data_IF_951822834792
#
_entry.id   IF_951822834792
#
_cell.length_a   1.000
_cell.length_b   1.000
_cell.length_c   1.000
_cell.angle_alpha   90.00
_cell.angle_beta   90.00
_cell.angle_gamma   90.00
#
_symmetry.space_group_name_H-M   'P 1'
#
loop_
_entity.id
_entity.type
_entity.pdbx_description
1 polymer ?
#
# COMPACT_ATOMS: atom_id res chain seq x y z
N UNK A 1 7.74 -24.72 6.89
CA UNK A 1 9.07 -24.32 6.37
C UNK A 1 9.00 -25.96 5.86
N UNK A 2 8.65 -25.86 4.24
CA UNK A 2 8.41 -26.34 3.70
C UNK A 2 9.45 -27.50 2.12
N UNK A 3 10.90 -26.88 2.61
CA UNK A 3 12.04 -27.62 2.10
C UNK A 3 12.10 -26.62 0.98
N UNK A 4 11.44 -25.86 0.82
CA UNK A 4 11.89 -24.90 -0.47
C UNK A 4 12.84 -23.70 -0.21
N UNK A 5 13.54 -23.30 -1.60
CA UNK A 5 14.27 -21.68 -1.41
C UNK A 5 13.41 -21.09 -2.02
N UNK A 6 13.79 -19.74 -1.14
CA UNK A 6 13.19 -18.67 -2.10
C UNK A 6 14.20 -17.62 -2.38
N UNK A 7 13.94 -17.04 -3.70
CA UNK A 7 14.84 -16.23 -4.43
C UNK A 7 14.15 -15.21 -4.24
N UNK A 8 14.16 -13.86 -3.87
CA UNK A 8 14.14 -12.64 -3.23
C UNK A 8 14.40 -11.79 -4.91
N UNK A 9 13.37 -11.28 -6.14
CA UNK A 9 13.22 -10.85 -7.11
C UNK A 9 13.02 -8.94 -7.03
N UNK A 10 14.09 -8.21 -7.50
CA UNK A 10 13.87 -6.53 -7.03
C UNK A 10 13.24 -6.10 -8.46
N UNK A 11 12.37 -5.26 -8.69
CA UNK A 11 11.89 -4.96 -10.21
C UNK A 11 12.76 -3.89 -10.07
N UNK A 12 12.64 -2.79 -8.74
CA UNK A 12 13.03 -1.84 -8.69
C UNK A 12 12.18 -0.33 -9.25
N UNK A 13 10.75 -1.09 -9.95
CA UNK A 13 9.76 0.05 -10.74
C UNK A 13 10.80 0.12 -12.25
N UNK A 14 11.20 -1.07 -12.97
CA UNK A 14 12.20 -1.44 -13.87
C UNK A 14 11.89 -2.31 -14.50
N UNK A 15 11.04 -2.22 -16.10
CA UNK A 15 10.40 -2.82 -17.13
C UNK A 15 10.93 -3.92 -17.63
N UNK A 16 12.32 -3.53 -17.98
CA UNK A 16 13.62 -4.64 -18.16
C UNK A 16 14.42 -5.29 -17.38
N UNK A 17 14.13 -4.96 -15.89
CA UNK A 17 14.47 -6.21 -14.88
C UNK A 17 13.31 -6.92 -14.48
N UNK A 18 11.82 -6.50 -14.62
CA UNK A 18 11.04 -7.09 -14.60
C UNK A 18 10.63 -8.31 -15.81
N UNK A 19 11.26 -8.09 -17.09
CA UNK A 19 11.06 -8.81 -18.08
C UNK A 19 12.61 -9.84 -18.00
N UNK A 20 13.82 -9.57 -17.43
CA UNK A 20 14.17 -10.19 -17.09
C UNK A 20 14.35 -11.83 -15.99
N UNK A 21 13.10 -11.21 -15.05
CA UNK A 21 12.73 -11.99 -14.71
C UNK A 21 11.91 -13.04 -14.76
N UNK A 22 11.14 -12.60 -15.60
CA UNK A 22 10.59 -13.30 -16.78
C UNK A 22 10.70 -14.76 -17.48
N UNK A 23 12.22 -13.93 -17.80
CA UNK A 23 12.41 -14.63 -18.76
C UNK A 23 13.39 -16.01 -17.85
N UNK A 24 13.57 -15.46 -16.59
CA UNK A 24 13.94 -16.45 -16.20
C UNK A 24 12.82 -17.66 -15.75
N UNK A 25 12.13 -17.14 -14.67
CA UNK A 25 10.82 -18.17 -15.08
C UNK A 25 10.02 -18.94 -16.14
N UNK A 26 10.42 -18.40 -17.40
CA UNK A 26 9.57 -19.09 -19.06
C UNK A 26 11.07 -20.40 -19.01
N UNK A 27 12.66 -20.14 -18.03
CA UNK A 27 13.09 -21.32 -18.49
C UNK A 27 13.10 -22.13 -17.02
N UNK A 28 12.10 -22.69 -16.46
CA UNK A 28 11.79 -23.22 -15.96
C UNK A 28 12.69 -23.74 -14.23
N UNK A 29 13.74 -22.69 -14.10
CA UNK A 29 14.17 -22.81 -12.89
C UNK A 29 13.77 -23.00 -11.02
N UNK A 30 13.08 -22.68 -11.42
CA UNK A 30 11.81 -21.94 -10.25
C UNK A 30 10.46 -23.25 -10.22
N UNK A 31 10.53 -23.74 -9.38
CA UNK A 31 8.79 -24.59 -9.16
C UNK A 31 7.36 -23.69 -9.01
N UNK A 32 7.81 -22.45 -8.45
CA UNK A 32 6.60 -21.39 -8.51
C UNK A 32 7.06 -19.91 -8.49
N UNK A 33 5.95 -19.05 -8.26
CA UNK A 33 6.37 -17.17 -8.24
C UNK A 33 5.43 -16.94 -7.70
N UNK A 34 5.70 -16.21 -6.27
CA UNK A 34 4.74 -15.15 -6.33
C UNK A 34 5.34 -13.44 -6.48
N UNK A 35 3.95 -13.26 -6.94
CA UNK A 35 4.01 -11.75 -8.00
C UNK A 35 3.62 -10.22 -6.68
N UNK A 36 4.25 -9.54 -6.37
CA UNK A 36 3.86 -8.63 -5.60
C UNK A 36 3.81 -7.65 -6.25
N UNK A 37 4.17 -7.23 -7.36
CA UNK A 37 4.51 -5.67 -7.74
C UNK A 37 4.59 -6.29 -9.55
N UNK A 38 4.35 -5.50 -10.41
CA UNK A 38 3.97 -5.43 -11.83
C UNK A 38 4.12 -4.19 -12.70
N UNK A 39 4.78 -4.25 -13.62
CA UNK A 39 4.51 -2.67 -14.45
C UNK A 39 4.73 -3.18 -15.79
N UNK A 40 5.02 -4.57 -16.43
CA UNK A 40 4.55 -5.45 -17.66
C UNK A 40 2.70 -5.50 -17.82
N UNK A 41 2.36 -5.86 -18.70
CA UNK A 41 1.67 -6.41 -19.11
C UNK A 41 0.78 -7.10 -18.84
N UNK A 42 -0.21 -7.45 -18.33
CA UNK A 42 -0.67 -8.61 -17.47
C UNK A 42 -0.69 -10.09 -18.32
N UNK A 43 -1.09 -9.79 -19.33
CA UNK A 43 -0.73 -10.52 -20.38
C UNK A 43 0.36 -11.81 -20.32
N UNK A 44 2.18 -10.98 -19.96
CA UNK A 44 2.80 -11.57 -19.92
C UNK A 44 3.29 -12.47 -18.78
N UNK A 45 2.11 -12.55 -17.58
CA UNK A 45 2.05 -13.34 -17.07
C UNK A 45 1.33 -14.16 -16.59
N UNK A 46 0.21 -14.38 -17.78
CA UNK A 46 -0.37 -15.51 -17.98
C UNK A 46 0.07 -16.81 -19.13
N UNK A 47 0.68 -16.21 -19.65
CA UNK A 47 1.87 -17.60 -20.81
C UNK A 47 3.06 -18.13 -19.78
N UNK A 48 2.89 -17.66 -18.62
CA UNK A 48 3.86 -18.55 -17.70
C UNK A 48 3.17 -19.93 -17.67
N UNK A 49 3.99 -21.18 -17.92
CA UNK A 49 3.57 -22.48 -17.50
C UNK A 49 4.22 -22.70 -16.03
N UNK A 50 4.16 -22.04 -15.41
CA UNK A 50 4.31 -22.26 -13.69
C UNK A 50 3.47 -21.92 -12.85
N UNK A 51 3.12 -22.58 -11.80
CA UNK A 51 2.60 -22.19 -10.53
C UNK A 51 2.71 -20.34 -10.40
N UNK A 52 1.57 -19.44 -10.45
CA UNK A 52 1.92 -18.39 -9.79
C UNK A 52 0.75 -17.48 -8.16
N UNK A 53 0.89 -17.28 -8.17
CA UNK A 53 -0.06 -16.25 -6.85
C UNK A 53 0.77 -14.78 -6.82
N UNK A 54 -0.67 -13.97 -7.18
CA UNK A 54 -0.33 -12.66 -6.73
C UNK A 54 -0.68 -12.18 -5.16
N UNK A 55 0.59 -11.23 -5.12
CA UNK A 55 0.22 -10.48 -3.36
C UNK A 55 -0.33 -8.76 -3.71
N UNK A 56 -1.86 -8.60 -3.26
CA UNK A 56 -2.09 -7.22 -3.55
C UNK A 56 -1.82 -6.73 -4.73
N UNK A 57 -1.59 -7.38 -6.08
CA UNK A 57 -2.44 -7.00 -7.74
C UNK A 57 -2.66 -8.03 -8.14
N UNK A 58 -3.55 -7.97 -9.19
CA UNK A 58 -4.38 -8.41 -10.39
C UNK A 58 -3.57 -8.53 -11.45
N UNK A 59 -3.48 -10.01 -11.79
CA UNK A 59 -2.54 -10.16 -13.13
C UNK A 59 -3.36 -10.60 -13.87
N UNK A 60 -4.00 -11.75 -13.65
CA UNK A 60 -5.36 -12.36 -14.67
C UNK A 60 -6.40 -13.05 -13.98
N UNK A 61 -7.40 -13.15 -14.42
CA UNK A 61 -8.23 -14.05 -14.31
C UNK A 61 -7.81 -15.77 -13.40
N UNK A 62 -7.11 -16.41 -14.23
CA UNK A 62 -6.71 -17.73 -13.94
C UNK A 62 -5.34 -17.81 -12.55
N UNK A 63 -4.86 -16.58 -12.32
CA UNK A 63 -4.09 -16.20 -11.36
C UNK A 63 -4.28 -15.93 -10.15
N UNK A 64 -4.96 -16.09 -8.87
CA UNK A 64 -4.92 -16.30 -7.87
C UNK A 64 -4.84 -15.05 -7.11
N UNK A 65 -5.27 -13.96 -6.46
CA UNK A 65 -4.85 -13.15 -5.65
C UNK A 65 -5.39 -13.37 -4.36
N UNK A 66 -3.81 -13.11 -3.36
CA UNK A 66 -4.07 -12.60 -2.20
C UNK A 66 -3.94 -11.72 -1.62
N UNK A 67 -4.94 -10.88 -1.10
CA UNK A 67 -4.79 -9.74 -0.27
C UNK A 67 -5.41 -9.25 0.93
N UNK A 68 -5.14 -8.30 1.64
CA UNK A 68 -5.94 -7.86 3.10
C UNK A 68 -7.43 -7.08 2.40
N UNK A 69 -8.35 -7.68 3.11
CA UNK A 69 -9.89 -6.99 3.65
C UNK A 69 -9.44 -5.16 3.33
N UNK A 70 -9.55 -4.91 1.92
CA UNK A 70 -9.04 -3.45 2.13
C UNK A 70 -10.12 -2.33 2.22
N UNK A 71 -11.40 -2.90 1.80
CA UNK A 71 -12.89 -2.47 2.27
C UNK A 71 -12.80 -2.22 3.48
N UNK A 72 -12.83 -3.34 4.75
CA UNK A 72 -12.80 -2.82 6.23
C UNK A 72 -11.52 -1.69 6.59
N UNK A 73 -10.05 -2.24 5.71
CA UNK A 73 -9.19 -1.29 6.03
C UNK A 73 -9.59 0.13 5.91
N UNK A 74 -10.10 0.57 4.94
CA UNK A 74 -10.74 1.91 4.35
C UNK A 74 -11.60 2.65 5.85
N UNK A 75 -12.58 1.80 5.73
CA UNK A 75 -12.97 2.09 6.77
C UNK A 75 -12.83 2.16 8.34
N UNK A 76 -12.22 1.45 8.60
CA UNK A 76 -11.15 1.28 9.77
C UNK A 76 -10.16 2.69 10.00
N UNK A 77 -9.66 3.22 8.82
CA UNK A 77 -8.79 3.98 8.42
C UNK A 77 -9.58 5.39 8.76
N UNK A 78 -11.01 5.51 8.24
CA UNK A 78 -11.91 6.66 8.41
C UNK A 78 -12.38 6.97 9.77
N UNK A 79 -12.37 5.79 10.89
CA UNK A 79 -12.92 6.24 11.87
C UNK A 79 -12.33 7.29 13.08
N UNK A 80 -10.73 6.85 12.86
CA UNK A 80 -10.64 8.50 13.66
C UNK A 80 -10.71 9.61 13.04
N UNK A 81 -10.74 10.01 12.10
CA UNK A 81 -11.28 11.44 11.96
C UNK A 81 -12.28 11.43 11.88
N UNK A 82 -13.86 10.49 11.14
CA UNK A 82 -15.06 10.79 12.14
C UNK A 82 -14.92 11.35 13.76
N UNK A 83 -14.46 10.29 14.41
CA UNK A 83 -14.75 10.52 15.77
C UNK A 83 -14.03 11.61 16.64
N UNK A 84 -12.76 12.24 15.95
CA UNK A 84 -12.30 12.93 15.73
C UNK A 84 -13.07 14.49 14.99
N UNK A 85 -14.10 14.64 14.90
CA UNK A 85 -14.20 15.06 14.28
C UNK A 85 -13.44 16.70 12.96
N UNK A 86 -12.85 15.43 12.62
CA UNK A 86 -11.78 16.18 11.56
C UNK A 86 -12.78 17.38 10.02
N UNK A 87 -11.99 17.94 9.67
CA UNK A 87 -12.83 19.13 8.89
C UNK A 87 -12.34 18.54 6.93
N UNK A 88 -11.25 18.68 7.17
CA UNK A 88 -10.73 18.26 5.89
C UNK A 88 -9.06 17.20 5.97
N UNK A 89 -9.13 16.26 5.70
CA UNK A 89 -8.41 15.20 5.19
C UNK A 89 -7.95 14.74 4.14
N UNK A 90 -6.11 15.32 4.18
CA UNK A 90 -5.33 14.99 3.15
C UNK A 90 -4.91 13.25 2.68
N UNK A 91 -5.61 12.81 2.09
CA UNK A 91 -5.03 11.46 1.33
C UNK A 91 -3.92 11.30 0.35
N UNK A 92 -3.17 10.67 0.84
CA UNK A 92 -1.86 10.52 -0.31
C UNK A 92 -1.85 8.71 -0.74
N UNK A 93 -2.04 8.59 -1.66
CA UNK A 93 -2.22 7.27 -1.93
C UNK A 93 -1.51 6.68 -3.29
N UNK A 94 -0.79 5.86 -4.08
CA UNK A 94 -0.14 5.39 -4.98
C UNK A 94 -0.74 5.06 -6.50
N UNK A 95 0.11 5.30 -7.31
CA UNK A 95 -0.58 5.14 -8.58
C UNK A 95 -1.27 4.21 -8.99
N UNK A 96 -2.69 4.98 -9.30
CA UNK A 96 -3.89 4.49 -10.32
C UNK A 96 -3.72 3.53 -11.52
N UNK A 97 -2.55 3.54 -12.04
CA UNK A 97 -2.46 2.57 -13.15
C UNK A 97 -1.64 1.14 -12.85
N UNK A 98 -1.56 0.99 -11.57
CA UNK A 98 -0.99 -0.58 -11.28
C UNK A 98 -2.79 -1.02 -11.03
N UNK A 99 -2.89 -2.22 -11.03
CA UNK A 99 -4.70 -2.85 -10.91
C UNK A 99 -4.00 -3.39 -9.27
N UNK A 100 -4.71 -2.93 -8.10
CA UNK A 100 -4.39 -3.32 -7.09
C UNK A 100 -5.81 -3.65 -6.20
N UNK A 101 -5.71 -4.00 -5.62
CA UNK A 101 -6.84 -4.23 -4.61
C UNK A 101 -7.09 -3.43 -3.12
N UNK A 102 -5.73 -2.70 -3.07
CA UNK A 102 -5.27 -1.81 -2.81
C UNK A 102 -5.94 -0.52 -2.63
N UNK A 103 -6.50 -0.48 -4.40
CA UNK A 103 -7.73 0.74 -4.30
C UNK A 103 -8.40 0.58 -3.52
N UNK A 104 -9.50 0.07 -2.71
CA UNK A 104 -10.33 -0.03 -2.50
C UNK A 104 -10.54 0.57 -1.05
N UNK A 105 -9.09 0.04 -0.39
CA UNK A 105 -9.01 1.33 0.72
C UNK A 105 -9.26 2.64 0.61
N UNK A 106 -8.62 3.02 -0.46
CA UNK A 106 -8.54 4.39 -0.68
C UNK A 106 -10.05 5.21 -1.31
N UNK A 107 -10.79 4.37 -1.97
CA UNK A 107 -12.27 4.50 -2.69
C UNK A 107 -12.96 4.77 -0.96
N UNK A 108 -13.08 3.61 -0.47
CA UNK A 108 -14.05 3.17 0.38
C UNK A 108 -13.31 4.69 1.86
N UNK A 109 -12.34 4.66 2.05
CA UNK A 109 -12.00 5.48 2.78
C UNK A 109 -12.61 7.44 2.35
N UNK A 110 -12.42 7.62 1.26
CA UNK A 110 -12.72 9.05 0.97
C UNK A 110 -14.33 9.03 0.95
N UNK A 111 -15.38 7.68 0.41
CA UNK A 111 -16.74 7.67 0.38
C UNK A 111 -17.19 8.06 2.19
N UNK A 112 -16.55 6.82 2.94
CA UNK A 112 -16.93 7.20 4.29
C UNK A 112 -16.76 8.69 5.08
N UNK A 113 -15.47 9.26 4.73
CA UNK A 113 -15.87 10.50 4.83
C UNK A 113 -16.80 11.49 4.30
N UNK A 114 -16.66 11.35 3.10
CA UNK A 114 -17.83 12.23 2.08
C UNK A 114 -19.36 11.69 3.04
N UNK A 115 -20.17 10.58 3.81
CA UNK A 115 -20.84 10.66 3.98
C UNK A 115 -20.74 11.27 5.44
N UNK A 116 -19.84 12.04 6.13
CA UNK A 116 -19.61 12.08 7.40
C UNK A 116 -19.62 13.71 7.30
N UNK A 117 -19.92 14.25 5.75
CA UNK A 117 -19.52 15.53 5.13
C UNK A 117 -17.78 15.76 5.82
N UNK A 118 -17.09 15.23 5.74
CA UNK A 118 -15.57 15.58 5.83
C UNK A 118 -15.04 15.19 4.35
N UNK A 119 -14.86 16.86 4.19
CA UNK A 119 -13.52 17.08 3.09
C UNK A 119 -12.37 16.18 2.47
N UNK A 120 -12.14 15.65 1.77
CA UNK A 120 -11.05 14.34 1.38
C UNK A 120 -9.84 15.40 0.34
N UNK A 121 -8.79 15.67 0.40
CA UNK A 121 -7.88 16.02 -0.43
C UNK A 121 -7.25 15.33 -1.00
N UNK A 122 -7.60 14.23 -2.46
CA UNK A 122 -6.95 13.36 -2.68
C UNK A 122 -5.50 13.30 -3.34
N UNK A 123 -4.70 12.95 -3.38
CA UNK A 123 -2.95 13.18 -3.70
C UNK A 123 -2.20 12.12 -4.45
N UNK A 124 -2.67 11.86 -5.44
CA UNK A 124 -1.63 10.35 -6.34
C UNK A 124 -0.27 10.92 -6.74
N UNK A 125 0.61 9.81 -6.14
CA UNK A 125 1.85 9.50 -6.09
C UNK A 125 2.32 9.43 -7.71
N UNK A 126 3.43 10.46 -8.38
CA UNK A 126 3.85 9.59 -9.91
C UNK A 126 4.70 9.12 -9.64
N UNK A 127 5.07 8.44 -10.86
CA UNK A 127 5.88 6.76 -10.46
C UNK A 127 7.55 7.16 -10.28
N UNK A 128 7.48 8.68 -10.31
CA UNK A 128 8.87 9.30 -10.11
C UNK A 128 8.98 9.73 -8.46
N UNK A 129 8.06 9.60 -8.02
CA UNK A 129 7.82 9.91 -6.37
C UNK A 129 7.59 9.09 -5.46
N UNK A 130 8.30 7.95 -5.53
CA UNK A 130 8.43 6.55 -4.51
C UNK A 130 9.55 6.87 -3.72
N UNK A 131 9.98 8.18 -3.30
CA UNK A 131 10.89 8.22 -2.43
C UNK A 131 11.17 9.18 -1.21
N UNK A 132 11.82 8.96 -0.45
CA UNK A 132 11.91 9.53 1.06
C UNK A 132 11.56 11.20 0.70
N UNK A 133 12.68 11.55 -0.57
CA UNK A 133 12.53 13.43 -0.48
C UNK A 133 11.67 14.09 -1.09
N UNK A 134 11.08 13.12 -2.35
CA UNK A 134 9.36 13.04 -2.81
C UNK A 134 8.46 13.11 -1.53
N UNK A 135 8.28 12.49 -1.01
CA UNK A 135 7.86 11.90 0.33
C UNK A 135 7.28 13.41 1.25
N UNK A 136 8.58 14.12 1.68
CA UNK A 136 8.66 14.88 2.08
C UNK A 136 8.26 16.52 1.51
N UNK A 137 8.57 16.71 0.19
CA UNK A 137 8.31 18.06 -0.63
C UNK A 137 6.85 17.94 -0.82
N UNK A 138 6.08 16.73 -1.00
CA UNK A 138 4.40 16.79 -1.40
C UNK A 138 3.97 16.99 -0.30
N UNK A 139 4.21 16.49 1.25
CA UNK A 139 3.50 16.70 2.59
C UNK A 139 3.61 18.32 2.73
N UNK A 140 4.74 18.99 2.51
CA UNK A 140 4.95 20.30 2.93
C UNK A 140 4.31 20.90 2.02
N UNK A 141 4.55 20.75 0.64
CA UNK A 141 3.74 21.46 -0.41
C UNK A 141 1.94 21.51 -0.04
N UNK A 142 1.31 19.96 0.24
CA UNK A 142 -0.13 19.76 0.29
C UNK A 142 -0.44 20.36 1.68
N UNK A 143 0.34 20.62 2.86
CA UNK A 143 -0.31 21.01 4.26
C UNK A 143 0.01 22.87 4.07
N UNK A 144 1.06 23.55 3.57
CA UNK A 144 1.77 24.47 3.15
C UNK A 144 0.33 25.73 2.33
N UNK A 145 -0.07 24.65 1.09
CA UNK A 145 -1.08 25.48 0.48
C UNK A 145 -2.67 24.70 0.85
N UNK A 146 -3.03 24.19 1.66
CA UNK A 146 -4.35 23.87 2.22
C UNK A 146 -4.34 24.18 3.93
N UNK A 147 -4.16 25.44 4.24
CA UNK A 147 -4.28 25.26 5.90
C UNK A 147 -5.80 24.53 6.25
N UNK A 148 -5.97 24.51 5.17
CA UNK A 148 -7.75 23.84 6.05
C UNK A 148 -7.71 22.33 6.30
N UNK A 149 -6.33 21.40 5.76
CA UNK A 149 -6.28 19.85 6.32
C UNK A 149 -6.11 20.29 8.02
N UNK A 150 -6.51 19.11 8.54
CA UNK A 150 -6.80 18.95 10.10
C UNK A 150 -6.66 17.33 10.10
N UNK A 151 -6.52 16.77 9.25
CA UNK A 151 -5.98 15.50 8.82
C UNK A 151 -5.28 14.65 8.08
N UNK A 152 -4.37 13.18 7.94
CA UNK A 152 -3.63 13.03 7.60
C UNK A 152 -3.79 11.34 7.29
N UNK A 153 -3.94 10.89 6.32
CA UNK A 153 -3.88 9.39 5.71
C UNK A 153 -3.13 9.01 4.43
N UNK A 154 -2.34 7.93 4.60
CA UNK A 154 -1.51 7.41 3.73
C UNK A 154 -0.88 6.42 4.94
N UNK A 155 0.13 5.10 4.30
CA UNK A 155 1.48 4.30 4.32
C UNK A 155 1.98 4.72 5.70
N UNK A 156 2.54 4.12 7.21
CA UNK A 156 2.80 4.24 7.91
C UNK A 156 4.65 5.30 7.66
N UNK A 157 5.11 5.16 6.59
CA UNK A 157 6.10 5.86 6.04
C UNK A 157 5.77 7.21 5.98
N UNK A 158 4.86 7.39 4.86
CA UNK A 158 4.59 8.96 4.25
C UNK A 158 4.04 9.42 5.76
N UNK A 159 2.75 9.01 6.18
CA UNK A 159 2.82 9.77 7.39
C UNK A 159 3.70 10.22 8.83
N UNK A 160 4.73 9.30 8.46
CA UNK A 160 5.81 9.50 9.49
C UNK A 160 6.50 10.74 9.28
N UNK A 161 6.67 10.67 8.15
CA UNK A 161 7.39 12.18 7.15
C UNK A 161 6.41 13.64 7.91
N UNK A 162 4.93 12.93 7.55
CA UNK A 162 3.09 14.28 8.15
C UNK A 162 3.76 14.47 9.97
N UNK A 163 4.03 13.43 10.51
CA UNK A 163 4.07 13.70 11.68
C UNK A 163 5.16 14.62 12.25
N UNK A 164 6.28 14.26 11.57
CA UNK A 164 7.56 15.54 11.60
C UNK A 164 7.42 16.68 11.76
N UNK A 165 7.06 17.03 10.42
CA UNK A 165 6.67 18.41 9.24
C UNK A 165 5.80 19.24 10.52
N UNK A 166 4.48 18.39 11.23
CA UNK A 166 3.73 18.68 11.72
C UNK A 166 4.19 19.68 13.26
N UNK A 167 5.32 18.64 13.66
CA UNK A 167 5.63 18.85 14.78
C UNK A 167 7.06 19.91 15.25
N UNK A 168 7.50 19.96 13.53
CA UNK A 168 8.35 21.22 13.31
C UNK A 168 7.70 22.48 13.43
N UNK A 169 6.33 22.41 12.55
CA UNK A 169 5.60 23.78 12.71
C UNK A 169 5.09 24.27 14.17
N UNK A 170 5.19 23.24 15.36
CA UNK A 170 4.84 23.97 16.35
C UNK A 170 3.02 23.16 16.59
N UNK A 171 2.62 22.25 15.75
CA UNK A 171 1.94 22.07 15.77
C UNK A 171 1.46 20.79 16.50
N UNK A 172 0.18 20.53 17.11
CA UNK A 172 -0.09 18.88 18.57
C UNK A 172 -0.95 18.11 17.45
N UNK A 173 -0.29 16.80 17.88
CA UNK A 173 -0.91 15.53 17.55
C UNK A 173 -1.32 15.38 18.42
N UNK A 174 -2.57 14.67 18.73
CA UNK A 174 -3.55 14.57 17.72
C UNK A 174 -5.08 16.37 17.93
N UNK A 175 -4.21 16.91 18.80
CA UNK A 175 -5.04 18.53 18.64
C UNK A 175 -5.01 18.87 17.46
N UNK A 176 -4.60 19.48 16.83
CA UNK A 176 -4.35 20.07 15.66
C UNK A 176 -4.56 19.45 14.43
N UNK A 177 -3.78 18.38 14.69
CA UNK A 177 -4.04 16.93 13.44
C UNK A 177 -4.10 15.78 13.67
N UNK A 178 -5.15 15.06 13.23
CA UNK A 178 -5.29 13.44 13.58
C UNK A 178 -4.72 12.77 12.18
N UNK A 179 -3.63 12.00 12.80
CA UNK A 179 -2.89 11.29 11.67
C UNK A 179 -2.92 9.80 11.46
N UNK A 180 -3.06 8.87 10.62
CA UNK A 180 -3.45 7.87 10.94
C UNK A 180 -2.45 6.90 9.58
N UNK A 181 -1.97 5.76 10.03
CA UNK A 181 -1.47 5.22 9.05
C UNK A 181 -1.87 4.07 8.76
N UNK A 182 -1.29 3.50 7.72
CA UNK A 182 -1.70 2.20 6.88
C UNK A 182 -0.51 1.20 6.70
N UNK A 183 -0.63 -0.23 6.87
CA UNK A 183 0.01 -1.23 7.06
C UNK A 183 0.59 -1.83 8.10
N UNK A 184 1.38 -1.01 9.55
CA UNK A 184 1.48 -1.54 10.65
C UNK A 184 3.08 -2.29 10.37
N UNK A 185 3.80 -1.48 10.14
CA UNK A 185 4.75 -1.65 9.63
C UNK A 185 6.01 -1.27 11.32
N UNK A 186 7.02 -1.30 11.21
CA UNK A 186 7.79 -1.35 12.54
C UNK A 186 7.89 0.45 12.75
N UNK A 187 8.35 0.97 12.03
CA UNK A 187 8.53 2.11 11.78
C UNK A 187 6.97 2.68 12.25
N UNK A 188 5.52 2.36 12.65
CA UNK A 188 4.89 2.80 13.60
C UNK A 188 4.92 2.48 14.72
N UNK A 189 6.02 1.54 15.52
CA UNK A 189 6.16 1.17 16.56
C UNK A 189 6.69 2.42 16.87
N UNK A 190 8.20 3.15 16.58
CA UNK A 190 9.15 3.98 16.87
C UNK A 190 8.76 5.33 16.84
N UNK A 191 7.73 5.77 16.14
CA UNK A 191 6.84 6.96 15.87
C UNK A 191 6.87 7.78 17.04
N UNK A 192 7.17 8.75 17.28
CA UNK A 192 6.56 10.26 18.28
C UNK A 192 5.90 11.42 17.60
N UNK A 193 4.72 11.83 18.52
CA UNK A 193 3.53 10.91 19.19
C UNK A 193 3.31 9.38 18.84
N UNK A 194 3.10 8.71 19.65
CA UNK A 194 2.17 7.15 19.17
C UNK A 194 1.28 7.29 17.74
N UNK A 195 1.72 6.72 16.69
CA UNK A 195 0.77 6.67 15.63
C UNK A 195 -0.80 5.42 15.63
N UNK A 196 -1.45 6.13 15.31
CA UNK A 196 -2.63 5.19 14.85
C UNK A 196 -2.83 4.90 13.38
N UNK A 197 -2.89 3.47 13.59
CA UNK A 197 -3.08 2.95 12.10
C UNK A 197 -3.73 1.44 11.81
N UNK A 198 -3.75 1.28 11.14
CA UNK A 198 -4.95 0.01 10.15
C UNK A 198 -3.14 -0.88 9.85
N UNK A 199 -3.53 -2.07 10.71
CA UNK A 199 -2.45 -3.03 10.64
C UNK A 199 -3.17 -4.15 9.48
N UNK A 200 -1.88 -4.49 8.69
CA UNK A 200 -2.19 -5.67 7.64
C UNK A 200 -1.99 -6.73 8.14
N UNK A 201 -2.81 -7.88 8.62
CA UNK A 201 -2.58 -9.23 8.81
C UNK A 201 -1.16 -9.85 7.80
N UNK A 202 -0.04 -9.47 8.31
CA UNK A 202 1.38 -10.07 7.13
C UNK A 202 1.54 -11.71 7.35
N UNK A 203 1.26 -11.97 8.63
CA UNK A 203 1.82 -13.77 8.75
C UNK A 203 0.73 -14.35 8.18
N UNK A 204 -0.85 -13.81 8.55
CA UNK A 204 -2.23 -14.33 7.47
C UNK A 204 -2.02 -14.81 5.79
N UNK A 205 -1.65 -13.26 5.77
CA UNK A 205 -1.24 -13.12 4.43
C UNK A 205 -0.26 -14.13 3.70
N UNK A 206 1.00 -13.78 4.84
CA UNK A 206 1.97 -14.96 4.44
C UNK A 206 2.00 -16.87 4.09
N UNK A 207 1.21 -16.70 5.18
CA UNK A 207 0.43 -18.41 5.00
C UNK A 207 -0.06 -18.45 4.02
N UNK A 208 -1.13 -18.21 4.03
CA UNK A 208 -2.08 -17.71 2.94
C UNK A 208 -1.69 -18.13 1.60
N UNK A 209 -0.76 -17.22 0.89
CA UNK A 209 -0.03 -17.39 0.06
C UNK A 209 0.93 -18.34 -0.12
N UNK A 210 1.46 -18.83 0.70
CA UNK A 210 2.45 -19.93 0.36
C UNK A 210 1.30 -21.01 0.11
N UNK A 211 0.46 -21.78 1.14
CA UNK A 211 -0.38 -22.56 0.85
C UNK A 211 -1.20 -22.63 -0.62
N UNK A 212 -1.48 -21.60 -1.04
CA UNK A 212 -1.89 -21.44 -1.98
C UNK A 212 -1.01 -21.82 -3.30
N UNK A 213 0.35 -20.96 -3.21
CA UNK A 213 1.27 -22.10 -4.18
C UNK A 213 1.56 -23.20 -3.85
N UNK A 214 1.33 -23.60 -2.75
CA UNK A 214 1.82 -25.17 -2.60
C UNK A 214 1.47 -25.93 -3.21
N UNK A 215 -0.48 -25.79 -3.02
CA UNK A 215 -1.84 -26.57 -3.69
C UNK A 215 -1.57 -26.18 -5.20
N UNK A 216 -0.89 -25.44 -5.72
CA UNK A 216 -0.69 -25.42 -7.44
C UNK A 216 0.46 -25.79 -7.58
N UNK A 217 1.41 -26.09 -7.23
CA UNK A 217 2.71 -26.93 -7.63
C UNK A 217 2.52 -28.30 -7.28
N UNK A 218 2.05 -28.70 -6.30
CA UNK A 218 1.84 -30.05 -5.98
C UNK A 218 0.58 -31.01 -6.55
N UNK A 219 -0.54 -29.95 -7.54
CA UNK A 219 -1.92 -30.37 -8.30
C UNK A 219 -2.88 -30.58 -7.37
#
# INVERSE_FOLDING_TARGET
NHGYKLILCNTQRNDMREQSYLDMLRQNKVDGAIVATHYLQTSDYKDLSLPLVAMDVFLDESIPSVHSNHIRGGKLAARPFIDGNARCVLQIRGDSDIKSPAWMRHSVFADELLEHNIKCIDYELKADEFDISSYCKIIQKQLDSHPEIDGVFSTDIIVSYAIKYILEKGKKIPDDYIIVGYDGVDISNYVYPSLSYVRQPFEKLADTIVDVLLRKING
#
